data_IF_968570971373
#
_entry.id   IF_968570971373
#
_cell.length_a   1.000
_cell.length_b   1.000
_cell.length_c   1.000
_cell.angle_alpha   90.00
_cell.angle_beta   90.00
_cell.angle_gamma   90.00
#
_symmetry.space_group_name_H-M   'P 1'
#
loop_
_entity.id
_entity.type
_entity.pdbx_description
1 polymer ?
#
# COMPACT_ATOMS: atom_id res chain seq x y z
N UNK A 1 -1.03 -15.52 13.98
CA UNK A 1 0.82 -15.59 12.89
C UNK A 1 0.51 -13.93 12.49
N UNK A 2 1.78 -13.68 12.09
CA UNK A 2 2.42 -12.72 11.63
C UNK A 2 3.00 -12.31 10.22
N UNK A 3 2.57 -11.69 9.03
CA UNK A 3 3.17 -12.15 8.16
C UNK A 3 4.04 -11.10 7.86
N UNK A 4 5.42 -10.34 7.34
CA UNK A 4 6.25 -9.57 7.18
C UNK A 4 5.31 -8.91 5.08
N UNK A 5 4.92 -7.78 5.29
CA UNK A 5 4.22 -7.72 3.82
C UNK A 5 5.10 -7.19 3.15
N UNK A 6 5.92 -5.98 3.76
CA UNK A 6 6.63 -5.15 2.80
C UNK A 6 7.55 -4.56 3.61
N UNK A 7 8.65 -3.88 3.30
CA UNK A 7 10.03 -3.05 3.96
C UNK A 7 9.93 -1.78 3.40
N UNK A 8 10.05 -1.10 4.11
CA UNK A 8 10.85 0.27 3.98
C UNK A 8 12.06 1.04 3.90
N UNK A 9 12.82 0.70 2.74
CA UNK A 9 14.30 0.98 3.05
C UNK A 9 14.69 2.60 2.37
N UNK A 10 14.81 3.57 2.49
CA UNK A 10 15.45 4.63 2.03
C UNK A 10 14.47 5.08 1.32
N UNK A 11 12.91 5.23 1.87
CA UNK A 11 12.31 5.52 0.98
C UNK A 11 11.39 4.59 0.19
N UNK A 12 11.66 3.62 -0.03
CA UNK A 12 11.44 2.31 -1.09
C UNK A 12 10.80 1.23 -0.86
N UNK A 13 9.80 0.93 -1.12
CA UNK A 13 9.21 -0.30 -0.73
C UNK A 13 10.14 -1.44 -1.59
N UNK A 14 10.66 -2.58 -0.71
CA UNK A 14 10.56 -3.91 -1.02
C UNK A 14 9.99 -4.55 -0.86
N UNK A 15 9.32 -5.64 -1.81
CA UNK A 15 8.54 -7.16 -1.23
C UNK A 15 9.35 -7.91 -0.71
N UNK A 16 9.51 -8.48 0.27
CA UNK A 16 10.35 -9.61 1.14
C UNK A 16 10.16 -11.01 0.57
N UNK A 17 11.37 -11.42 0.44
CA UNK A 17 11.23 -13.04 0.32
C UNK A 17 12.00 -13.57 1.15
N UNK A 18 12.37 -14.70 1.07
CA UNK A 18 13.16 -15.65 1.71
C UNK A 18 14.78 -15.03 2.26
N UNK A 19 15.35 -14.58 1.11
CA UNK A 19 16.66 -14.08 1.27
C UNK A 19 16.78 -12.64 1.64
N UNK A 20 15.74 -11.88 1.91
CA UNK A 20 15.81 -10.59 2.44
C UNK A 20 16.46 -10.58 3.56
N UNK A 21 17.69 -9.52 3.71
CA UNK A 21 17.93 -9.40 5.65
C UNK A 21 17.72 -8.35 5.50
N UNK A 22 16.85 -8.11 6.76
CA UNK A 22 16.52 -7.26 7.86
C UNK A 22 17.69 -6.08 8.06
N UNK A 23 17.40 -4.76 7.95
CA UNK A 23 18.69 -3.75 7.67
C UNK A 23 18.40 -2.50 9.20
N UNK A 24 19.39 -2.12 9.53
CA UNK A 24 19.15 -0.81 10.46
C UNK A 24 18.04 0.21 9.95
N UNK A 25 17.16 0.91 10.36
CA UNK A 25 16.56 1.63 10.08
C UNK A 25 15.66 1.13 9.02
N UNK A 26 15.44 -0.13 8.87
CA UNK A 26 14.35 -0.17 7.69
C UNK A 26 12.83 -0.15 8.77
N UNK A 27 11.68 -0.07 8.19
CA UNK A 27 10.31 0.01 8.20
C UNK A 27 9.94 -1.13 8.08
N UNK A 28 9.09 -1.84 8.84
CA UNK A 28 8.39 -2.67 8.61
C UNK A 28 6.93 -3.02 8.71
N UNK A 29 6.11 -3.22 7.33
CA UNK A 29 4.58 -3.52 7.46
C UNK A 29 4.43 -5.14 7.44
N UNK A 30 3.93 -4.92 8.78
CA UNK A 30 3.64 -6.34 9.30
C UNK A 30 2.26 -6.40 9.01
N UNK A 31 1.39 -7.62 8.53
CA UNK A 31 -0.24 -7.96 8.36
C UNK A 31 -0.27 -8.86 9.65
N UNK A 32 -0.98 -9.56 9.80
CA UNK A 32 -2.08 -10.66 10.70
C UNK A 32 -2.74 -11.33 9.76
N UNK A 33 -2.75 -13.07 9.79
CA UNK A 33 -3.85 -13.92 10.08
C UNK A 33 -4.73 -13.80 10.94
N UNK A 34 -6.09 -14.46 10.55
CA UNK A 34 -7.13 -15.30 11.43
C UNK A 34 -6.33 -16.55 11.55
N UNK A 35 -6.61 -17.05 13.06
CA UNK A 35 -6.05 -18.26 13.65
C UNK A 35 -6.50 -19.49 13.02
N UNK A 36 -7.76 -19.02 12.09
CA UNK A 36 -8.59 -20.31 11.14
C UNK A 36 -7.84 -20.26 9.82
N UNK A 37 -6.35 -19.60 9.34
CA UNK A 37 -5.85 -19.24 8.55
C UNK A 37 -6.44 -18.06 7.59
N UNK A 38 -7.32 -17.52 7.72
CA UNK A 38 -7.96 -16.46 6.23
C UNK A 38 -6.89 -15.01 7.34
N UNK A 39 -6.61 -14.88 5.66
CA UNK A 39 -5.60 -13.03 6.13
C UNK A 39 -6.82 -12.17 6.52
N UNK A 40 -5.49 -11.52 7.27
CA UNK A 40 -6.59 -10.18 7.56
C UNK A 40 -6.10 -9.44 6.92
N UNK A 41 -4.80 -9.41 5.80
CA UNK A 41 -4.37 -8.20 4.80
C UNK A 41 -4.70 -8.16 3.46
N UNK A 42 -5.85 -7.04 3.41
CA UNK A 42 -7.12 -6.87 1.90
C UNK A 42 -6.47 -5.48 1.31
N UNK A 43 -5.26 -6.33 0.67
CA UNK A 43 -4.68 -5.44 -0.43
C UNK A 43 -5.42 -5.36 -1.66
N UNK A 44 -5.38 -4.17 -2.59
CA UNK A 44 -5.60 -3.89 -4.10
C UNK A 44 -5.38 -3.18 -4.42
N UNK A 45 -5.23 -3.43 -5.80
CA UNK A 45 -4.78 -2.59 -6.52
C UNK A 45 -5.36 -1.85 -7.89
N UNK A 46 -5.45 -0.64 -7.81
CA UNK A 46 -6.37 0.56 -8.53
C UNK A 46 -5.67 1.14 -9.77
N UNK A 47 -5.86 0.43 -11.05
CA UNK A 47 -4.56 1.40 -11.86
C UNK A 47 -5.32 2.82 -12.12
N UNK A 48 -4.69 3.88 -12.07
CA UNK A 48 -5.71 5.44 -12.18
C UNK A 48 -5.77 5.25 -13.86
N UNK A 49 -6.47 5.69 -14.15
CA UNK A 49 -7.37 5.77 -15.84
C UNK A 49 -7.50 7.56 -16.14
N UNK A 50 -7.21 7.59 -17.04
CA UNK A 50 -7.27 9.28 -17.54
C UNK A 50 -8.66 9.99 -16.85
N UNK A 51 -9.92 8.99 -16.96
CA UNK A 51 -11.00 9.34 -16.31
C UNK A 51 -11.11 9.43 -14.84
N UNK A 52 -10.36 8.92 -14.37
CA UNK A 52 -10.14 8.71 -12.54
C UNK A 52 -10.36 9.90 -11.80
N UNK A 53 -11.26 10.37 -10.94
CA UNK A 53 -11.36 11.78 -10.33
C UNK A 53 -9.97 12.10 -9.56
N UNK A 54 -8.99 11.10 -9.29
CA UNK A 54 -8.08 11.47 -8.45
C UNK A 54 -6.83 11.40 -9.16
N UNK A 55 -6.95 11.86 -10.53
CA UNK A 55 -6.14 12.35 -11.13
C UNK A 55 -5.36 13.64 -10.70
N UNK A 56 -4.53 13.76 -10.60
CA UNK A 56 -4.00 15.23 -10.56
C UNK A 56 -4.07 16.13 -9.10
N UNK A 57 -5.05 14.92 -7.63
CA UNK A 57 -4.75 15.44 -6.81
C UNK A 57 -3.72 14.87 -5.81
N UNK A 58 -3.73 15.92 -4.42
CA UNK A 58 -3.20 14.82 -3.61
C UNK A 58 -3.49 14.18 -2.82
N UNK A 59 -3.00 13.21 -1.97
CA UNK A 59 -3.44 11.94 -1.22
C UNK A 59 -4.29 12.69 -0.46
N UNK A 60 -4.35 13.61 0.58
CA UNK A 60 -4.59 14.24 1.43
C UNK A 60 -5.69 14.77 1.15
N UNK A 61 -6.15 15.03 -0.12
CA UNK A 61 -7.57 15.54 -0.87
C UNK A 61 -8.22 14.21 -1.72
N UNK A 62 -8.30 12.73 -1.39
CA UNK A 62 -8.91 12.24 -1.87
C UNK A 62 -9.98 11.62 -1.09
N UNK A 63 -11.31 11.23 -1.49
CA UNK A 63 -12.37 11.32 -0.89
C UNK A 63 -11.97 9.90 -0.53
N UNK A 64 -11.54 8.81 0.14
CA UNK A 64 -11.37 7.65 0.46
C UNK A 64 -11.77 7.39 1.89
N UNK A 65 -12.47 6.54 2.03
CA UNK A 65 -12.42 6.01 3.61
C UNK A 65 -11.49 6.03 4.63
N UNK A 66 -11.68 6.38 5.74
CA UNK A 66 -10.68 6.29 7.10
C UNK A 66 -11.01 4.74 7.09
N UNK A 67 -11.16 3.77 6.51
CA UNK A 67 -10.75 2.32 6.57
C UNK A 67 -9.82 2.50 5.90
N UNK A 68 -9.66 2.72 4.82
CA UNK A 68 -8.69 2.34 3.88
C UNK A 68 -7.46 3.45 3.48
N UNK A 69 -6.04 3.05 3.54
CA UNK A 69 -5.05 3.29 3.30
C UNK A 69 -4.32 3.62 1.80
N UNK A 70 -3.65 4.54 1.40
CA UNK A 70 -2.72 3.82 0.13
C UNK A 70 -1.36 3.40 0.84
N UNK A 71 -0.93 2.73 0.78
CA UNK A 71 0.43 2.48 0.86
C UNK A 71 1.22 2.20 -0.10
N UNK A 72 1.15 2.04 -1.18
CA UNK A 72 1.99 2.18 -2.06
C UNK A 72 1.67 2.89 -3.57
N UNK A 73 2.41 3.71 -3.87
CA UNK A 73 1.94 3.52 -5.54
C UNK A 73 3.15 3.15 -6.33
N UNK A 74 2.79 2.27 -7.75
CA UNK A 74 3.93 1.99 -8.88
C UNK A 74 3.57 2.86 -10.01
N UNK A 75 4.50 3.43 -9.87
CA UNK A 75 4.49 4.54 -11.51
C UNK A 75 5.47 4.24 -12.21
N UNK A 76 5.07 3.74 -13.49
CA UNK A 76 5.96 3.45 -14.26
C UNK A 76 6.77 2.06 -14.05
N UNK A 77 8.05 2.01 -14.07
CA UNK A 77 8.96 1.65 -13.09
C UNK A 77 9.70 1.53 -11.91
N UNK A 78 8.83 2.43 -11.21
CA UNK A 78 8.90 3.03 -9.87
C UNK A 78 7.99 3.19 -8.56
N UNK A 79 8.81 2.60 -7.63
CA UNK A 79 7.73 2.41 -6.53
C UNK A 79 7.86 3.48 -5.67
N UNK A 80 6.56 4.26 -5.17
CA UNK A 80 6.40 5.30 -4.73
C UNK A 80 6.16 5.27 -2.80
N UNK A 81 6.55 5.45 -2.13
CA UNK A 81 6.11 5.01 -1.05
C UNK A 81 5.05 6.82 -0.33
N UNK A 82 3.99 6.57 -0.51
CA UNK A 82 3.12 7.96 -0.81
C UNK A 82 2.72 8.73 0.64
N UNK A 83 2.91 10.02 0.99
CA UNK A 83 2.26 10.74 1.69
C UNK A 83 1.10 11.35 1.43
N UNK A 84 0.74 12.73 2.31
CA UNK A 84 -0.33 13.37 2.34
C UNK A 84 -0.17 14.46 1.03
N UNK A 85 1.16 14.53 0.90
CA UNK A 85 0.96 15.74 -0.67
C UNK A 85 1.43 15.09 -1.75
N UNK A 86 1.51 13.71 -1.83
CA UNK A 86 1.88 13.28 -2.70
C UNK A 86 0.79 13.27 -3.88
N UNK A 87 1.05 13.57 -5.02
CA UNK A 87 0.20 13.57 -5.96
C UNK A 87 -0.37 12.00 -7.07
N UNK A 88 -1.54 12.25 -7.21
CA UNK A 88 -2.00 10.80 -7.80
C UNK A 88 -1.43 11.49 -9.24
N UNK A 89 -1.27 10.20 -10.51
CA UNK A 89 -1.19 11.18 -11.53
C UNK A 89 -1.35 9.29 -12.54
N UNK A 90 -2.21 9.95 -13.41
CA UNK A 90 -2.72 9.01 -14.76
C UNK A 90 -1.78 7.77 -14.86
N UNK A 91 -2.26 6.80 -14.94
CA UNK A 91 -0.67 5.32 -14.92
C UNK A 91 -0.40 4.79 -13.85
N UNK A 92 -0.67 5.36 -12.97
CA UNK A 92 -0.57 5.15 -11.18
C UNK A 92 -1.47 4.08 -10.96
N UNK A 93 -0.58 2.63 -10.63
CA UNK A 93 -1.11 1.73 -9.58
C UNK A 93 -1.04 1.78 -8.25
N UNK A 94 -2.17 2.41 -7.65
CA UNK A 94 -2.25 2.58 -6.27
C UNK A 94 -2.69 1.19 -5.46
N UNK A 95 -1.94 1.29 -4.27
CA UNK A 95 -2.00 -0.01 -3.90
C UNK A 95 -2.47 0.15 -2.58
N UNK A 96 -4.08 -0.34 -1.94
CA UNK A 96 -4.87 0.16 -1.41
C UNK A 96 -4.58 -0.81 -0.01
N UNK A 97 -4.78 -0.62 1.14
CA UNK A 97 -5.15 -1.49 2.05
C UNK A 97 -6.09 -1.16 2.63
N UNK A 98 -6.89 -1.74 3.09
CA UNK A 98 -8.50 -2.45 3.28
C UNK A 98 -8.76 -2.37 4.99
N UNK A 99 -9.24 -1.91 5.84
CA UNK A 99 -8.76 -2.08 7.25
C UNK A 99 -10.58 -3.14 7.74
N UNK A 100 -11.48 -2.79 6.38
CA UNK A 100 -12.62 -3.40 7.23
C UNK A 100 -12.67 -4.66 7.29
N UNK A 101 -13.04 -5.27 8.03
CA UNK A 101 -13.44 -6.54 8.43
C UNK A 101 -14.16 -7.04 7.56
N UNK A 102 -14.26 -8.21 7.47
CA UNK A 102 -15.50 -8.87 6.82
C UNK A 102 -16.50 -9.28 7.73
N UNK A 103 -17.60 -8.58 7.35
CA UNK A 103 -18.14 -9.01 9.22
C UNK A 103 -19.08 -9.71 8.43
N UNK A 104 -18.77 -10.54 8.99
CA UNK A 104 -20.19 -11.67 9.29
C UNK A 104 -21.02 -11.37 8.90
#
# INVERSE_FOLDING_TARGET
QIILVMIIRNGEALVPNGDTVLMENDTLVIGAKHYNGEEYINLKEIIVKQENEWVGKQIKDLDISRQELIVMIRRKNRTIIPNGLTYIKEGDAVVLYSKLKDTD
#
